data_IF_201454109478
#
_entry.id   IF_201454109478
#
_cell.length_a   1.000
_cell.length_b   1.000
_cell.length_c   1.000
_cell.angle_alpha   90.00
_cell.angle_beta   90.00
_cell.angle_gamma   90.00
#
_symmetry.space_group_name_H-M   'P 1'
#
loop_
_entity.id
_entity.type
_entity.pdbx_description
1 polymer ?
#
# COMPACT_ATOMS: atom_id res chain seq x y z
N UNK A 1 62.15 -24.69 10.56
CA UNK A 1 60.35 -23.89 10.72
C UNK A 1 60.40 -22.59 10.72
N UNK A 2 60.16 -22.09 9.10
CA UNK A 2 60.41 -20.92 8.58
C UNK A 2 58.74 -20.29 8.06
N UNK A 3 58.73 -19.04 8.86
CA UNK A 3 57.71 -18.61 8.24
C UNK A 3 57.84 -17.76 7.17
N UNK A 4 56.59 -18.58 5.73
CA UNK A 4 56.68 -17.04 5.06
C UNK A 4 55.36 -16.20 5.02
N UNK A 5 55.61 -14.95 5.26
CA UNK A 5 54.48 -13.64 4.94
C UNK A 5 54.64 -14.11 3.07
N UNK A 6 53.11 -13.27 2.46
CA UNK A 6 52.83 -12.74 1.56
C UNK A 6 52.01 -12.23 1.00
N UNK A 7 52.25 -10.89 0.83
CA UNK A 7 50.98 -10.29 0.15
C UNK A 7 50.43 -10.24 -0.66
N UNK A 8 49.57 -9.66 -1.04
CA UNK A 8 48.37 -9.28 -2.15
C UNK A 8 48.98 -7.80 -3.09
N UNK A 9 48.72 -7.53 -4.18
CA UNK A 9 47.45 -7.71 -4.80
C UNK A 9 47.57 -8.08 -6.49
N UNK A 10 46.61 -8.27 -7.62
CA UNK A 10 46.21 -7.60 -9.03
C UNK A 10 44.86 -8.24 -9.21
N UNK A 11 44.45 -6.61 -9.37
CA UNK A 11 43.38 -6.52 -10.76
C UNK A 11 42.55 -7.24 -11.36
N UNK A 12 41.08 -6.92 -11.20
CA UNK A 12 40.28 -6.34 -12.18
C UNK A 12 39.32 -7.36 -13.03
N UNK A 13 38.26 -6.79 -13.80
CA UNK A 13 37.15 -7.44 -13.83
C UNK A 13 36.49 -8.58 -14.70
N UNK A 14 35.67 -8.97 -14.66
CA UNK A 14 35.15 -9.86 -15.86
C UNK A 14 33.46 -10.21 -15.09
N UNK A 15 32.37 -9.85 -15.96
CA UNK A 15 31.48 -9.98 -16.44
C UNK A 15 30.29 -9.49 -15.77
N UNK A 16 29.71 -8.68 -15.68
CA UNK A 16 28.65 -7.94 -15.70
C UNK A 16 27.40 -8.76 -16.38
N UNK A 17 26.37 -10.10 -15.28
CA UNK A 17 25.45 -10.67 -15.48
C UNK A 17 24.69 -9.36 -15.09
N UNK A 18 23.50 -8.92 -15.65
CA UNK A 18 22.08 -8.10 -14.94
C UNK A 18 21.63 -9.09 -14.12
N UNK A 19 21.80 -9.17 -12.49
CA UNK A 19 21.32 -10.02 -11.42
C UNK A 19 19.92 -9.10 -11.53
N UNK A 20 19.13 -9.98 -12.10
CA UNK A 20 17.58 -9.59 -11.92
C UNK A 20 17.28 -9.31 -10.61
N UNK A 21 16.85 -8.19 -10.45
CA UNK A 21 16.71 -7.37 -8.83
C UNK A 21 15.52 -8.02 -8.83
N UNK A 22 15.38 -9.43 -8.06
CA UNK A 22 13.95 -9.91 -7.12
C UNK A 22 14.02 -8.98 -6.40
N UNK A 23 12.78 -8.54 -6.55
CA UNK A 23 11.81 -7.43 -5.12
C UNK A 23 12.41 -8.65 -4.20
N UNK A 24 12.92 -8.52 -3.25
CA UNK A 24 13.17 -9.03 -2.04
C UNK A 24 12.04 -8.80 -1.66
N UNK A 25 11.25 -9.92 -1.07
CA UNK A 25 9.87 -10.55 -0.69
C UNK A 25 10.33 -10.63 0.61
N UNK A 26 10.85 -9.54 1.17
CA UNK A 26 10.52 -8.59 2.90
C UNK A 26 9.74 -9.38 3.60
N UNK A 27 10.22 -10.81 4.05
CA UNK A 27 9.52 -11.09 5.31
C UNK A 27 9.91 -10.49 6.21
N UNK A 28 8.88 -9.21 6.55
CA UNK A 28 8.88 -8.55 7.22
C UNK A 28 7.12 -8.27 7.40
N UNK A 29 6.19 -8.76 8.29
CA UNK A 29 5.00 -8.09 8.60
C UNK A 29 5.65 -6.32 9.33
N UNK A 30 5.83 -5.41 8.66
CA UNK A 30 6.79 -4.60 8.87
C UNK A 30 5.84 -3.41 9.10
N UNK A 31 5.97 -2.77 10.69
CA UNK A 31 5.30 -1.77 10.88
C UNK A 31 6.04 -0.44 10.00
N UNK A 32 5.85 -0.73 8.29
CA UNK A 32 6.23 0.74 7.72
C UNK A 32 4.84 1.17 6.93
N UNK A 33 5.12 2.32 6.82
CA UNK A 33 4.10 2.46 5.86
C UNK A 33 4.48 2.36 4.33
N UNK A 34 3.51 2.27 3.52
CA UNK A 34 3.41 1.89 2.22
C UNK A 34 3.99 2.88 1.39
N UNK A 35 5.30 2.63 0.74
CA UNK A 35 6.08 3.46 -0.29
C UNK A 35 5.81 3.19 -1.39
N UNK A 36 4.87 2.56 -2.12
CA UNK A 36 4.60 2.62 -3.59
C UNK A 36 3.14 1.72 -3.91
N UNK A 37 3.22 1.25 -4.85
CA UNK A 37 1.89 0.54 -5.92
C UNK A 37 2.86 -0.89 -5.96
N UNK A 38 3.54 -1.45 -5.53
CA UNK A 38 4.42 -2.60 -5.68
C UNK A 38 3.35 -4.19 -5.99
N UNK A 39 2.12 -3.95 -6.01
CA UNK A 39 1.29 -4.86 -6.44
C UNK A 39 1.20 -6.08 -5.62
N UNK A 40 0.63 -7.16 -6.02
CA UNK A 40 0.92 -8.51 -4.99
C UNK A 40 1.87 -8.62 -4.67
N UNK A 41 2.51 -9.80 -3.30
CA UNK A 41 3.75 -10.36 -3.57
C UNK A 41 3.78 -11.83 -4.64
N UNK A 42 4.97 -12.03 -4.63
CA UNK A 42 5.41 -13.15 -5.02
C UNK A 42 4.67 -14.43 -4.63
N UNK A 43 3.82 -15.08 -5.36
CA UNK A 43 3.12 -16.47 -4.97
C UNK A 43 1.65 -16.05 -4.41
N UNK A 44 0.90 -14.60 -4.38
CA UNK A 44 -0.18 -14.28 -3.98
C UNK A 44 -0.96 -14.74 -5.37
N UNK A 45 -1.91 -15.33 -5.34
CA UNK A 45 -2.80 -15.77 -6.25
C UNK A 45 -4.10 -15.09 -6.33
N UNK A 46 -4.67 -14.84 -5.22
CA UNK A 46 -5.61 -14.07 -5.17
C UNK A 46 -6.30 -12.82 -5.96
N UNK A 47 -7.08 -12.99 -6.57
CA UNK A 47 -8.10 -11.80 -7.34
C UNK A 47 -8.28 -11.29 -6.54
N UNK A 48 -9.04 -9.50 -7.64
CA UNK A 48 -8.78 -8.39 -6.93
C UNK A 48 -10.26 -8.49 -5.55
N UNK A 49 -11.24 -9.93 -6.10
CA UNK A 49 -12.84 -9.83 -5.10
C UNK A 49 -12.12 -10.62 -4.08
N UNK A 50 -11.62 -11.60 -3.97
CA UNK A 50 -11.20 -12.14 -3.03
C UNK A 50 -9.82 -11.47 -1.56
N UNK A 51 -9.36 -10.50 -2.33
CA UNK A 51 -8.73 -8.84 -1.62
C UNK A 51 -10.04 -8.37 -0.85
N UNK A 52 -10.56 -7.87 -1.70
CA UNK A 52 -11.66 -6.95 -1.28
C UNK A 52 -12.75 -7.93 -0.13
N UNK A 53 -13.07 -9.35 -0.49
CA UNK A 53 -13.73 -9.60 0.74
C UNK A 53 -12.90 -9.68 2.06
N UNK A 54 -11.53 -10.29 1.57
CA UNK A 54 -11.06 -10.52 3.06
C UNK A 54 -10.46 -9.45 3.46
N UNK A 55 -10.81 -7.79 3.27
CA UNK A 55 -10.12 -6.86 4.08
C UNK A 55 -11.52 -5.93 3.93
N UNK A 56 -12.29 -6.39 5.36
CA UNK A 56 -13.57 -5.51 5.40
C UNK A 56 -13.46 -3.97 5.32
N UNK A 57 -12.33 -3.52 5.54
CA UNK A 57 -11.75 -1.91 5.30
C UNK A 57 -11.92 -1.59 4.22
N UNK A 58 -11.18 -2.12 3.28
CA UNK A 58 -11.68 -2.06 2.02
C UNK A 58 -13.46 -1.68 1.26
N UNK A 59 -14.33 -2.67 1.94
CA UNK A 59 -16.05 -2.21 1.99
C UNK A 59 -16.21 -1.03 2.37
N UNK A 60 -15.88 -0.78 3.65
CA UNK A 60 -16.30 0.31 4.57
C UNK A 60 -15.71 1.68 3.28
N UNK A 61 -14.57 2.07 2.35
CA UNK A 61 -13.75 2.47 1.89
C UNK A 61 -15.00 3.05 0.80
N UNK A 62 -15.10 1.53 0.18
CA UNK A 62 -15.71 1.44 -1.35
C UNK A 62 -17.75 1.86 -1.26
N UNK A 63 -17.92 1.62 0.00
CA UNK A 63 -19.57 1.98 0.57
C UNK A 63 -19.83 3.16 1.03
N UNK A 64 -18.58 3.79 0.39
CA UNK A 64 -19.07 5.62 0.91
C UNK A 64 -19.45 5.93 -0.58
N UNK A 65 -20.70 6.21 -0.73
CA UNK A 65 -21.33 6.06 -1.53
C UNK A 65 -22.02 7.65 -2.10
N UNK A 66 -21.45 8.76 -3.42
CA UNK A 66 -21.72 10.02 -3.55
C UNK A 66 -20.51 11.34 -4.16
N UNK A 67 -20.88 11.82 -4.91
CA UNK A 67 -20.09 12.36 -5.86
C UNK A 67 -18.63 13.03 -5.86
N UNK A 68 -18.74 13.16 -4.27
CA UNK A 68 -17.43 13.26 -3.88
C UNK A 68 -16.19 11.92 -4.34
N UNK A 69 -17.42 10.67 -3.01
CA UNK A 69 -16.35 9.38 -3.45
C UNK A 69 -15.91 9.38 -4.58
N UNK A 70 -16.78 9.24 -5.96
CA UNK A 70 -16.53 9.25 -7.29
C UNK A 70 -15.30 10.05 -7.71
N UNK A 71 -14.55 11.30 -7.60
CA UNK A 71 -13.67 11.83 -8.12
C UNK A 71 -12.09 11.52 -6.45
N UNK A 72 -12.85 10.73 -5.53
CA UNK A 72 -12.00 10.24 -4.55
C UNK A 72 -11.30 9.02 -4.87
N UNK A 73 -12.33 7.89 -5.17
CA UNK A 73 -12.13 6.62 -5.68
C UNK A 73 -11.26 6.67 -7.18
N UNK A 74 -11.39 7.58 -8.04
CA UNK A 74 -10.67 7.69 -9.12
C UNK A 74 -9.20 8.36 -8.83
N UNK A 75 -9.12 9.40 -8.08
CA UNK A 75 -7.62 9.41 -7.57
C UNK A 75 -7.36 8.41 -6.67
N UNK A 76 -7.38 8.03 -6.01
CA UNK A 76 -6.93 6.56 -5.38
C UNK A 76 -6.62 5.40 -6.57
N UNK A 77 -7.54 5.34 -7.24
CA UNK A 77 -7.35 4.14 -8.70
C UNK A 77 -5.93 4.55 -9.09
N UNK A 78 -5.91 5.96 -9.66
CA UNK A 78 -4.51 6.46 -9.90
C UNK A 78 -3.58 6.73 -9.77
N UNK A 79 -3.40 6.27 -8.15
CA UNK A 79 -2.11 5.83 -7.42
C UNK A 79 -2.16 4.57 -7.06
N UNK A 80 -2.94 3.38 -6.91
CA UNK A 80 -3.22 2.29 -6.94
C UNK A 80 -3.03 1.34 -7.65
N UNK A 81 -3.42 1.65 -8.51
CA UNK A 81 -4.19 1.31 -10.08
C UNK A 81 -5.73 0.90 -10.35
N UNK A 82 -6.22 0.51 -11.24
CA UNK A 82 -7.53 0.43 -11.46
C UNK A 82 -7.95 -0.95 -10.99
N UNK A 83 -8.50 -1.13 -9.88
CA UNK A 83 -9.41 -2.16 -9.56
C UNK A 83 -10.75 -2.44 -9.92
N UNK A 84 -11.22 -1.37 -10.80
CA UNK A 84 -12.89 -1.29 -10.84
C UNK A 84 -13.14 -2.62 -12.17
N UNK A 85 -14.02 -3.08 -12.31
CA UNK A 85 -14.98 -3.94 -13.42
C UNK A 85 -14.83 -3.35 -14.97
N UNK A 86 -14.34 -1.82 -14.42
CA UNK A 86 -13.82 -1.79 -16.27
C UNK A 86 -12.32 -1.98 -16.42
N UNK A 87 -11.29 -2.60 -15.57
CA UNK A 87 -10.32 -3.06 -16.05
C UNK A 87 -10.43 -4.66 -16.75
N UNK A 88 -10.21 -5.01 -17.45
CA UNK A 88 -10.37 -6.20 -18.30
C UNK A 88 -9.40 -7.28 -17.41
N UNK A 89 -8.08 -6.67 -17.12
CA UNK A 89 -6.99 -7.44 -16.45
C UNK A 89 -7.18 -7.47 -15.31
N UNK A 90 -7.41 -9.08 -14.85
CA UNK A 90 -7.96 -9.58 -13.67
C UNK A 90 -6.88 -9.59 -12.77
N UNK A 91 -5.15 -9.61 -13.04
CA UNK A 91 -4.17 -9.66 -12.70
C UNK A 91 -3.90 -8.35 -12.47
N UNK A 92 -4.24 -7.16 -12.57
CA UNK A 92 -3.87 -5.47 -12.54
C UNK A 92 -5.06 -5.35 -11.67
N UNK A 93 -5.74 -5.63 -11.76
CA UNK A 93 -7.25 -5.14 -10.72
C UNK A 93 -6.84 -6.25 -9.25
N UNK A 94 -6.43 -7.16 -9.41
CA UNK A 94 -5.77 -7.68 -8.09
C UNK A 94 -4.43 -7.09 -7.70
N UNK A 95 -3.88 -7.00 -8.08
CA UNK A 95 -2.31 -6.00 -7.91
C UNK A 95 -2.97 -4.85 -7.20
N UNK A 96 -3.75 -3.72 -7.73
CA UNK A 96 -4.44 -2.71 -7.51
C UNK A 96 -5.21 -2.78 -6.44
N UNK A 97 -6.08 -4.12 -5.81
CA UNK A 97 -6.76 -4.04 -5.31
C UNK A 97 -6.03 -4.41 -3.96
N UNK A 98 -4.91 -4.97 -3.99
CA UNK A 98 -3.89 -5.37 -2.70
C UNK A 98 -3.10 -3.68 -2.44
N UNK A 99 -3.15 -3.19 -3.10
CA UNK A 99 -1.95 -1.97 -3.14
C UNK A 99 -2.94 -1.18 -2.27
N UNK A 100 -4.29 -1.08 -2.73
CA UNK A 100 -5.34 -0.28 -1.68
C UNK A 100 -5.24 -0.79 -0.87
N UNK A 101 -5.65 -2.25 -0.52
CA UNK A 101 -5.89 -2.77 0.89
C UNK A 101 -4.30 -2.41 2.21
N UNK A 102 -3.39 -2.88 1.27
CA UNK A 102 -2.20 -2.08 2.44
C UNK A 102 -2.12 -0.56 2.55
N UNK A 103 -2.51 0.13 2.02
CA UNK A 103 -2.80 1.52 2.43
C UNK A 103 -3.67 1.84 3.17
N UNK A 104 -5.16 1.04 3.00
CA UNK A 104 -5.96 1.05 4.28
C UNK A 104 -5.76 0.91 5.17
N UNK A 105 -5.09 -0.51 5.34
CA UNK A 105 -4.64 -1.00 6.89
C UNK A 105 -3.91 -0.41 7.42
N UNK A 106 -3.09 0.39 6.56
CA UNK A 106 -1.80 1.21 7.53
C UNK A 106 -2.51 2.38 8.33
N UNK A 107 -3.34 3.20 7.00
CA UNK A 107 -4.37 3.90 7.98
C UNK A 107 -5.13 3.95 9.54
N UNK A 108 -5.84 2.62 9.01
CA UNK A 108 -7.12 2.34 10.22
C UNK A 108 -5.87 1.80 11.19
N UNK A 109 -4.53 1.08 11.05
CA UNK A 109 -3.97 0.78 11.75
C UNK A 109 -2.93 1.46 12.64
N UNK A 110 -3.14 2.93 12.10
CA UNK A 110 -2.03 3.72 13.07
C UNK A 110 -2.20 4.73 13.76
N UNK A 111 -1.12 4.65 14.77
CA UNK A 111 -1.64 5.62 16.01
C UNK A 111 -1.44 7.05 15.88
N UNK A 112 -2.08 7.58 16.45
CA UNK A 112 -2.26 8.96 16.73
C UNK A 112 -2.89 10.14 15.68
N UNK A 113 -3.97 9.16 15.06
CA UNK A 113 -4.91 9.32 14.38
C UNK A 113 -6.28 9.78 15.19
N UNK A 114 -6.75 10.74 14.64
CA UNK A 114 -7.89 11.55 15.78
C UNK A 114 -9.59 10.84 15.77
N UNK A 115 -9.67 9.92 16.20
CA UNK A 115 -10.46 8.84 16.07
C UNK A 115 -11.89 9.02 17.31
N UNK A 116 -13.10 8.42 16.64
CA UNK A 116 -14.73 8.93 17.98
C UNK A 116 -14.03 8.20 19.11
N UNK A 117 -13.15 7.41 18.94
CA UNK A 117 -12.07 6.21 20.08
C UNK A 117 -11.17 5.45 19.73
N UNK A 118 -10.30 5.49 21.02
CA UNK A 118 -9.21 4.38 21.14
C UNK A 118 -8.99 3.41 20.68
N UNK A 119 -10.19 2.59 20.86
CA UNK A 119 -10.91 1.21 20.72
C UNK A 119 -10.94 0.72 18.93
N UNK A 120 -11.24 2.06 18.18
CA UNK A 120 -11.31 1.86 16.90
C UNK A 120 -10.58 1.99 16.28
N UNK A 121 -8.90 1.70 16.74
CA UNK A 121 -8.32 1.83 15.79
C UNK A 121 -8.43 0.41 15.03
N UNK A 122 -7.89 0.01 14.32
CA UNK A 122 -8.01 -1.27 13.26
C UNK A 122 -9.43 -2.01 13.47
N UNK A 123 -10.50 -1.12 13.62
CA UNK A 123 -11.53 -1.38 13.51
C UNK A 123 -12.28 -2.09 12.38
N UNK A 124 -11.59 -1.59 11.10
CA UNK A 124 -11.66 -1.66 9.58
C UNK A 124 -12.80 -0.76 9.39
N UNK A 125 -12.49 0.55 9.46
CA UNK A 125 -13.52 1.74 9.34
C UNK A 125 -13.41 2.59 9.72
N UNK A 126 -13.44 3.48 8.48
CA UNK A 126 -12.37 4.88 8.27
C UNK A 126 -13.14 5.77 8.88
N UNK A 127 -13.05 6.45 9.96
CA UNK A 127 -13.35 7.37 10.35
C UNK A 127 -13.09 8.89 9.60
N UNK A 128 -13.69 9.59 10.10
CA UNK A 128 -13.42 10.93 10.48
C UNK A 128 -14.07 11.35 8.04
N UNK A 129 -14.81 11.03 7.75
CA UNK A 129 -15.55 11.46 6.81
C UNK A 129 -16.90 12.35 6.87
N UNK A 130 -16.67 13.57 6.94
CA UNK A 130 -17.76 14.60 6.89
C UNK A 130 -18.71 14.30 5.78
N UNK A 131 -19.84 15.26 5.41
CA UNK A 131 -20.28 15.81 4.60
C UNK A 131 -19.90 16.57 3.58
N UNK A 132 -20.42 16.01 2.58
CA UNK A 132 -19.82 16.44 0.91
C UNK A 132 -18.56 16.60 0.79
N UNK A 133 -17.34 15.30 1.10
CA UNK A 133 -16.20 15.04 1.17
C UNK A 133 -15.33 15.61 2.15
N UNK A 134 -15.60 16.30 3.04
CA UNK A 134 -14.89 17.19 4.15
C UNK A 134 -14.94 15.95 5.21
N UNK A 135 -13.12 16.28 5.02
CA UNK A 135 -12.78 15.17 6.48
C UNK A 135 -12.34 15.87 7.57
N UNK A 136 -12.14 15.06 8.47
CA UNK A 136 -11.79 15.86 10.33
C UNK A 136 -10.39 15.96 10.14
N UNK A 137 -9.44 16.52 10.75
CA UNK A 137 -8.11 17.09 10.50
C UNK A 137 -7.49 16.49 11.83
N UNK A 138 -6.74 15.11 10.82
CA UNK A 138 -5.76 14.53 11.83
C UNK A 138 -6.60 13.11 11.75
N UNK A 139 -7.93 12.95 11.11
CA UNK A 139 -8.52 11.35 10.84
C UNK A 139 -7.76 10.76 10.24
N UNK A 140 -8.32 9.43 9.75
CA UNK A 140 -7.87 8.32 8.91
C UNK A 140 -8.54 9.14 7.58
N UNK A 141 -9.94 9.41 7.67
CA UNK A 141 -10.23 9.99 6.20
C UNK A 141 -9.26 11.27 5.73
N UNK A 142 -8.78 12.02 6.55
CA UNK A 142 -7.80 12.96 6.63
C UNK A 142 -6.62 12.20 5.42
N UNK A 143 -6.07 11.47 6.14
CA UNK A 143 -4.49 10.57 5.82
C UNK A 143 -5.25 9.90 4.32
N UNK A 144 -6.30 9.34 4.45
CA UNK A 144 -6.69 8.59 2.70
C UNK A 144 -6.90 10.00 1.93
N UNK A 145 -7.38 10.60 1.95
CA UNK A 145 -7.63 11.82 1.22
C UNK A 145 -6.45 12.82 0.58
N UNK A 146 -5.51 12.53 1.49
CA UNK A 146 -4.02 13.18 1.20
C UNK A 146 -3.35 12.30 0.46
N UNK A 147 -3.21 10.64 0.99
CA UNK A 147 -2.93 9.52 -0.46
C UNK A 147 -3.31 9.65 -1.50
N UNK A 148 -4.72 9.81 -1.73
CA UNK A 148 -5.04 10.22 -2.77
C UNK A 148 -4.74 11.27 -3.80
N UNK A 149 -4.25 12.26 -3.19
CA UNK A 149 -3.86 13.73 -3.40
C UNK A 149 -2.45 13.84 -4.09
N UNK A 150 -1.22 13.11 -3.00
CA UNK A 150 0.12 13.20 -3.00
C UNK A 150 0.96 11.25 -3.37
N UNK A 151 -0.34 10.57 -2.90
CA UNK A 151 -0.11 9.12 -3.20
C UNK A 151 1.09 8.80 -1.69
N UNK A 152 1.71 7.72 -1.83
CA UNK A 152 2.32 6.46 -1.09
C UNK A 152 3.32 7.99 -0.10
N UNK A 153 3.44 9.37 -0.65
CA UNK A 153 4.15 10.24 0.39
C UNK A 153 3.54 10.55 1.37
N UNK A 154 2.20 10.95 1.64
CA UNK A 154 1.52 10.97 2.44
C UNK A 154 1.55 10.68 3.59
N UNK A 155 1.62 9.08 3.65
CA UNK A 155 2.17 7.87 4.34
C UNK A 155 3.40 7.82 5.01
N UNK A 156 4.50 8.68 4.93
CA UNK A 156 5.28 8.88 5.67
C UNK A 156 5.40 9.17 6.93
#
# INVERSE_FOLDING_TARGET
MTQSISSSPSSAPTAYSPQAAEPQASKNAGTGAPTGAYGRPAGDHRGAEKIFNDNPALKDVLKQDGPFSNDFLNKLKKQTGDWGPANDNSESRADAAYNLSKVVNHIDGREGLKRQGSSQQGDHRMQGFGQFGSVSAGSEAQLLKAFSEKGYSALQ
#
